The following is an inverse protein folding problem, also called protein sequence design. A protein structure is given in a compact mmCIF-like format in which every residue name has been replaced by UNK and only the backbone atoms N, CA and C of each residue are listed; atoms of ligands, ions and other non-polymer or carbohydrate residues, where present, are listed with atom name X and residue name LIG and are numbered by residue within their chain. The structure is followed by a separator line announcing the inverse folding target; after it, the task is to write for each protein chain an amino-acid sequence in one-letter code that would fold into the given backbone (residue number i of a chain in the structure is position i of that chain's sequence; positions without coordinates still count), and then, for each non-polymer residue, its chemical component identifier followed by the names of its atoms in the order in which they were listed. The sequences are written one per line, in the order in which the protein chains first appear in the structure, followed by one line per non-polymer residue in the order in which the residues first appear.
data_IF_356916964398
#
_entry.id   IF_356916964398
#
_cell.length_a   1.000
_cell.length_b   1.000
_cell.length_c   1.000
_cell.angle_alpha   90.00
_cell.angle_beta   90.00
_cell.angle_gamma   90.00
#
_symmetry.space_group_name_H-M   'P 1'
#
loop_
_entity.id
_entity.type
_entity.pdbx_description
1 polymer ?
#
# COMPACT_ATOMS: atom_id res chain seq x y z
N UNK A 1 -18.73 17.10 20.51
CA UNK A 1 -17.81 16.18 19.19
C UNK A 1 -16.25 15.95 19.21
N UNK A 2 -16.16 14.73 19.00
CA UNK A 2 -14.43 14.74 18.94
C UNK A 2 -14.57 14.50 17.43
N UNK A 3 -13.89 15.16 16.79
CA UNK A 3 -13.43 14.82 14.86
C UNK A 3 -11.58 14.35 14.80
N UNK A 4 -11.49 13.43 14.23
CA UNK A 4 -10.36 12.97 13.76
C UNK A 4 -9.69 14.36 13.02
N UNK A 5 -8.75 14.79 12.37
CA UNK A 5 -8.09 15.67 11.36
C UNK A 5 -8.83 14.83 9.91
N UNK A 6 -8.86 15.34 8.58
CA UNK A 6 -9.23 14.62 7.53
C UNK A 6 -9.45 15.85 6.61
N UNK A 7 -9.77 15.68 5.47
CA UNK A 7 -10.06 17.05 4.20
C UNK A 7 -10.68 17.76 5.00
N UNK A 8 -10.12 19.26 4.63
CA UNK A 8 -10.58 19.90 4.73
C UNK A 8 -12.10 20.80 4.00
N UNK A 9 -12.15 20.05 3.58
CA UNK A 9 -13.50 20.50 2.08
C UNK A 9 -14.79 19.84 2.89
N UNK A 10 -14.83 18.55 3.97
CA UNK A 10 -16.46 17.93 4.32
C UNK A 10 -16.48 19.04 4.96
N UNK A 11 -17.99 19.31 4.56
CA UNK A 11 -19.51 19.98 5.27
C UNK A 11 -19.40 19.67 6.88
N UNK A 12 -18.86 18.49 7.52
CA UNK A 12 -18.66 18.35 8.82
C UNK A 12 -17.73 19.67 9.32
N UNK A 13 -17.00 19.84 8.69
CA UNK A 13 -16.07 21.13 9.08
C UNK A 13 -16.60 22.98 9.23
N UNK A 14 -17.25 22.75 7.79
CA UNK A 14 -17.92 23.54 7.95
C UNK A 14 -19.23 24.31 8.49
N UNK A 15 -19.65 22.87 8.93
CA UNK A 15 -21.45 23.18 9.72
C UNK A 15 -20.73 23.25 11.10
N UNK A 16 -20.08 22.53 11.59
CA UNK A 16 -19.53 22.34 12.97
C UNK A 16 -18.23 23.20 13.44
N UNK A 17 -17.43 22.69 12.60
CA UNK A 17 -16.09 23.55 13.46
C UNK A 17 -15.90 24.89 12.83
N UNK A 18 -15.23 25.15 11.28
CA UNK A 18 -15.33 26.48 11.18
C UNK A 18 -16.25 27.70 12.00
N UNK A 19 -17.12 27.41 11.86
CA UNK A 19 -18.38 28.37 12.73
C UNK A 19 -18.33 28.17 14.29
N UNK A 20 -16.89 27.74 14.89
CA UNK A 20 -16.15 27.69 16.58
C UNK A 20 -15.32 28.23 16.36
N UNK A 21 -15.28 28.68 17.28
CA UNK A 21 -14.29 29.48 18.08
C UNK A 21 -13.43 28.98 18.94
N UNK A 22 -11.69 28.79 18.84
CA UNK A 22 -11.03 28.52 20.82
C UNK A 22 -11.47 29.61 21.65
N UNK A 23 -11.50 28.85 22.94
CA UNK A 23 -11.52 29.94 24.44
C UNK A 23 -10.56 30.72 24.58
N UNK A 24 -10.58 32.10 24.77
CA UNK A 24 -9.03 32.67 24.62
C UNK A 24 -8.22 31.96 25.60
N UNK A 25 -8.16 31.24 26.45
CA UNK A 25 -7.20 30.78 27.15
C UNK A 25 -6.55 29.31 26.29
N UNK A 26 -7.08 28.98 25.36
CA UNK A 26 -6.86 27.78 24.21
C UNK A 26 -6.02 28.74 22.97
N UNK A 27 -6.43 29.61 22.85
CA UNK A 27 -6.12 30.47 21.74
C UNK A 27 -4.94 30.36 21.09
N UNK A 28 -3.83 30.23 21.81
CA UNK A 28 -2.46 30.00 21.55
C UNK A 28 -2.10 28.65 21.14
N UNK A 29 -2.42 27.49 21.51
CA UNK A 29 -2.31 25.99 21.39
C UNK A 29 -2.92 25.99 19.94
N UNK A 30 -4.22 26.52 19.84
CA UNK A 30 -4.37 26.64 18.13
C UNK A 30 -3.54 26.98 17.30
N UNK A 31 -3.25 25.92 15.99
CA UNK A 31 -1.92 26.16 15.04
C UNK A 31 -2.84 27.59 13.80
N UNK A 32 -1.71 27.77 13.57
CA UNK A 32 -2.25 28.81 12.71
C UNK A 32 -2.71 28.63 11.72
N UNK A 33 -2.49 27.06 10.97
CA UNK A 33 -3.50 26.54 9.65
C UNK A 33 -4.72 26.37 10.10
N UNK A 34 -5.03 25.94 11.44
CA UNK A 34 -6.51 25.91 11.70
C UNK A 34 -6.96 26.90 11.89
N UNK A 35 -6.42 28.46 12.12
CA UNK A 35 -7.02 29.41 12.53
C UNK A 35 -7.78 30.18 11.08
N UNK A 36 -6.78 29.97 10.35
CA UNK A 36 -6.31 30.23 8.49
C UNK A 36 -7.63 29.58 8.40
N UNK A 37 -8.68 28.26 8.50
CA UNK A 37 -9.09 27.52 8.20
C UNK A 37 -10.69 27.95 8.82
N UNK A 38 -11.02 29.21 9.78
CA UNK A 38 -12.37 29.52 10.42
C UNK A 38 -12.32 30.18 9.95
N UNK A 39 -13.47 30.49 8.54
CA UNK A 39 -14.06 31.52 7.89
C UNK A 39 -15.25 31.63 8.04
N UNK A 40 -16.21 30.73 8.20
CA UNK A 40 -17.12 30.94 8.56
C UNK A 40 -17.66 31.80 9.91
N UNK A 41 -19.04 32.60 9.76
CA UNK A 41 -19.55 33.37 10.48
C UNK A 41 -19.18 32.43 11.91
N UNK A 42 -18.89 33.13 13.04
CA UNK A 42 -19.17 32.34 13.94
C UNK A 42 -20.41 32.28 15.05
N UNK A 43 -21.03 31.35 15.44
CA UNK A 43 -22.05 30.23 15.79
C UNK A 43 -21.74 30.58 17.36
N UNK A 44 -22.85 31.67 17.99
CA UNK A 44 -22.87 31.92 19.54
C UNK A 44 -22.58 30.68 20.58
N UNK A 45 -21.35 30.82 21.36
CA UNK A 45 -21.50 29.66 22.45
C UNK A 45 -21.00 28.42 21.42
N UNK A 46 -19.96 28.64 20.62
CA UNK A 46 -19.53 27.13 19.58
C UNK A 46 -18.47 27.64 20.06
N UNK A 47 -17.57 26.58 20.80
CA UNK A 47 -15.93 26.34 21.36
C UNK A 47 -15.86 25.36 20.47
N UNK A 48 -14.54 25.40 20.12
CA UNK A 48 -13.50 23.70 20.13
C UNK A 48 -12.46 24.19 20.74
N UNK A 49 -11.92 23.20 21.10
CA UNK A 49 -10.30 22.50 21.45
C UNK A 49 -9.70 22.24 20.24
N UNK A 50 -8.36 21.99 20.02
CA UNK A 50 -7.34 21.31 19.45
C UNK A 50 -6.76 20.52 20.48
N UNK A 51 -6.56 19.10 19.95
CA UNK A 51 -5.24 18.53 20.31
C UNK A 51 -4.26 17.68 19.27
N UNK A 52 -3.07 17.65 19.36
CA UNK A 52 -1.80 17.19 18.56
C UNK A 52 -2.03 15.75 19.26
N UNK A 53 -0.76 14.76 18.80
CA UNK A 53 -0.38 13.68 19.47
C UNK A 53 0.13 13.76 20.46
N UNK A 54 0.75 14.92 20.76
CA UNK A 54 1.85 15.09 21.79
C UNK A 54 1.03 15.15 22.91
N UNK A 55 -0.04 16.11 22.87
CA UNK A 55 -1.59 16.17 23.94
C UNK A 55 -1.79 14.85 24.32
N UNK A 56 -1.66 13.62 23.59
CA UNK A 56 -2.56 12.49 23.94
C UNK A 56 -1.27 11.98 25.55
N UNK A 57 -1.48 12.35 26.54
CA UNK A 57 -0.83 11.97 27.90
C UNK A 57 -0.83 10.30 28.18
N UNK A 58 -2.09 9.67 27.25
CA UNK A 58 -2.37 8.42 28.03
C UNK A 58 -1.09 7.52 27.04
N UNK A 59 -1.04 8.17 26.40
CA UNK A 59 0.23 7.16 25.30
C UNK A 59 1.42 7.46 25.76
N UNK A 60 2.30 5.89 26.32
CA UNK A 60 3.46 6.63 26.75
C UNK A 60 4.34 7.02 25.31
N UNK A 61 5.82 7.47 25.76
CA UNK A 61 6.33 8.45 25.63
C UNK A 61 7.38 7.03 24.36
N UNK A 62 7.63 6.06 24.57
CA UNK A 62 8.48 5.01 23.83
C UNK A 62 7.02 4.65 22.48
N UNK A 63 5.79 4.72 22.93
CA UNK A 63 4.64 4.55 22.27
C UNK A 63 4.84 5.45 21.24
N UNK A 64 4.85 6.53 21.27
CA UNK A 64 4.45 7.95 20.93
C UNK A 64 5.94 8.09 19.77
N UNK A 65 6.99 8.05 20.27
CA UNK A 65 8.10 8.04 19.30
C UNK A 65 8.30 6.63 18.37
N UNK A 66 7.61 5.54 18.64
CA UNK A 66 7.58 3.96 17.74
C UNK A 66 6.26 4.76 16.73
N UNK A 67 5.36 5.40 16.51
CA UNK A 67 4.51 6.01 15.84
C UNK A 67 4.90 6.57 15.20
N UNK A 68 5.74 7.96 15.75
CA UNK A 68 6.18 8.66 14.31
C UNK A 68 7.63 8.22 13.52
N UNK A 69 7.95 7.18 13.95
CA UNK A 69 9.16 6.50 13.33
C UNK A 69 8.24 5.65 11.91
N UNK A 70 7.23 5.50 12.23
CA UNK A 70 6.73 4.09 11.54
C UNK A 70 5.71 5.23 9.97
N UNK A 71 5.80 6.43 11.05
CA UNK A 71 4.65 7.16 9.71
C UNK A 71 5.37 8.54 9.12
N UNK A 72 5.57 8.22 7.90
CA UNK A 72 6.21 9.04 7.12
C UNK A 72 5.81 10.75 7.15
N UNK A 73 6.89 11.06 7.36
CA UNK A 73 6.92 12.87 7.42
C UNK A 73 6.27 13.78 6.02
N UNK A 74 5.73 14.37 5.56
CA UNK A 74 5.14 15.39 4.71
C UNK A 74 4.07 14.23 4.04
N UNK A 75 3.66 13.30 4.76
CA UNK A 75 1.88 12.82 4.70
C UNK A 75 0.99 13.14 5.05
N UNK A 76 -0.19 13.50 4.36
CA UNK A 76 -1.76 13.64 5.06
C UNK A 76 -1.72 12.34 6.23
N UNK A 77 -1.66 11.05 6.23
CA UNK A 77 -1.58 10.59 7.40
C UNK A 77 -0.62 10.97 8.74
N UNK A 78 0.55 11.32 8.03
CA UNK A 78 2.12 12.40 8.98
C UNK A 78 0.59 13.76 9.77
N UNK A 79 0.41 14.65 8.83
CA UNK A 79 -0.06 15.80 8.45
C UNK A 79 -1.45 15.60 10.04
N UNK A 80 -2.02 14.76 9.69
CA UNK A 80 -3.35 14.04 10.46
C UNK A 80 -3.45 13.56 11.73
N UNK A 81 -1.97 12.27 11.49
CA UNK A 81 -2.14 11.55 12.78
C UNK A 81 -0.91 12.20 13.89
N UNK A 82 -0.50 12.93 13.70
CA UNK A 82 1.16 13.34 14.29
C UNK A 82 0.97 14.59 14.78
N UNK A 83 0.49 15.50 13.39
CA UNK A 83 0.55 17.19 13.80
C UNK A 83 -1.26 17.99 14.18
N UNK A 84 -1.89 16.57 14.05
CA UNK A 84 -3.47 17.10 14.53
C UNK A 84 -3.98 17.63 13.04
N UNK A 85 -3.48 18.43 12.33
CA UNK A 85 -3.83 19.17 11.14
C UNK A 85 -4.20 18.53 10.13
N UNK A 86 -5.58 19.45 9.68
CA UNK A 86 -6.50 18.90 8.33
C UNK A 86 -5.47 18.49 7.00
N UNK A 87 -6.05 17.79 6.10
CA UNK A 87 -5.19 17.98 4.67
C UNK A 87 -5.52 16.94 3.74
N UNK A 88 -5.38 17.52 2.72
CA UNK A 88 -5.88 16.00 1.60
C UNK A 88 -4.42 15.63 0.91
N UNK A 89 -4.75 14.59 0.55
CA UNK A 89 -3.94 13.73 0.06
C UNK A 89 -3.66 14.21 -1.46
N UNK A 90 -2.50 14.96 -1.07
CA UNK A 90 -1.60 15.27 -2.53
C UNK A 90 -0.38 14.37 -3.01
N UNK A 91 -0.10 14.11 -4.23
CA UNK A 91 1.31 13.96 -5.00
C UNK A 91 1.40 12.66 -4.65
N UNK A 92 2.83 12.22 -4.58
CA UNK A 92 3.26 10.49 -4.61
C UNK A 92 2.25 10.19 -3.52
N UNK A 93 1.89 8.34 -3.98
CA UNK A 93 1.29 7.80 -2.65
C UNK A 93 2.31 7.67 -1.81
N UNK A 94 3.84 7.35 -2.27
CA UNK A 94 4.28 6.24 -1.97
C UNK A 94 5.94 7.87 -1.98
N UNK A 95 6.07 8.86 -1.51
CA UNK A 95 6.72 9.86 -1.52
C UNK A 95 8.28 9.24 -0.81
N UNK A 96 8.62 8.25 -0.29
CA UNK A 96 9.71 7.89 0.99
C UNK A 96 10.02 6.41 -0.17
N UNK A 97 9.70 6.17 -1.06
CA UNK A 97 10.47 5.30 -1.97
C UNK A 97 11.30 5.62 -2.59
N UNK A 98 12.66 5.40 -2.80
CA UNK A 98 13.89 5.84 -3.22
C UNK A 98 14.52 4.49 -3.92
N UNK A 99 15.21 4.57 -5.15
CA UNK A 99 16.01 3.95 -5.62
C UNK A 99 17.12 3.31 -4.81
N UNK A 100 17.71 4.53 -4.75
CA UNK A 100 18.82 4.50 -3.64
C UNK A 100 18.91 3.61 -2.71
N UNK A 101 17.82 3.41 -1.96
CA UNK A 101 17.65 2.62 -1.05
C UNK A 101 17.04 0.91 -0.73
N UNK A 102 15.47 1.25 -1.64
CA UNK A 102 14.64 0.00 -1.81
C UNK A 102 15.20 -0.42 -2.58
N UNK A 103 15.92 -0.34 -3.69
CA UNK A 103 16.06 -0.62 -5.22
C UNK A 103 17.58 -2.04 -5.10
N UNK A 104 17.38 -3.21 -5.47
CA UNK A 104 18.64 -3.72 -5.30
C UNK A 104 18.95 -4.50 -6.37
N UNK A 105 19.95 -5.37 -6.31
CA UNK A 105 20.06 -6.35 -7.92
C UNK A 105 20.15 -7.91 -7.31
N UNK A 106 19.57 -8.36 -8.23
CA UNK A 106 19.52 -9.86 -7.78
C UNK A 106 21.15 -10.70 -7.37
N UNK A 107 22.33 -10.00 -8.33
CA UNK A 107 23.34 -10.03 -7.55
C UNK A 107 23.20 -9.86 -6.12
N UNK A 108 22.85 -8.78 -5.81
CA UNK A 108 22.95 -8.65 -4.16
C UNK A 108 22.36 -9.48 -3.32
N UNK A 109 20.89 -10.11 -3.41
CA UNK A 109 20.19 -10.81 -2.83
C UNK A 109 20.76 -11.70 -2.86
N UNK A 110 21.30 -12.76 -3.84
CA UNK A 110 22.09 -14.33 -3.67
C UNK A 110 23.15 -13.90 -3.52
N UNK A 111 24.05 -13.30 -3.08
CA UNK A 111 25.21 -12.93 -2.33
C UNK A 111 24.50 -12.94 -0.73
N UNK A 112 23.31 -12.37 -0.57
CA UNK A 112 22.85 -12.00 1.32
C UNK A 112 22.43 -13.20 1.61
N UNK A 113 21.72 -14.10 0.35
CA UNK A 113 21.29 -15.55 0.30
C UNK A 113 22.60 -16.42 0.90
N UNK A 114 23.48 -16.69 0.25
CA UNK A 114 24.55 -17.52 0.26
C UNK A 114 25.42 -16.61 1.65
N UNK A 115 25.52 -15.83 2.05
CA UNK A 115 26.05 -15.64 3.17
C UNK A 115 25.51 -15.85 4.33
N UNK A 116 23.80 -16.20 4.43
CA UNK A 116 23.11 -16.55 5.16
C UNK A 116 22.57 -15.19 6.05
N UNK A 117 22.61 -14.08 5.51
CA UNK A 117 22.15 -13.21 6.22
C UNK A 117 20.91 -12.60 5.61
N UNK A 118 19.80 -13.00 4.95
CA UNK A 118 18.96 -13.57 4.29
C UNK A 118 18.31 -14.62 3.64
N UNK A 119 17.05 -15.23 4.55
CA UNK A 119 16.66 -16.34 4.43
C UNK A 119 15.28 -15.92 4.03
N UNK A 120 14.64 -16.13 3.03
CA UNK A 120 13.16 -16.89 2.96
C UNK A 120 12.26 -17.22 3.80
N UNK A 121 11.10 -16.71 4.20
CA UNK A 121 10.45 -17.68 5.13
C UNK A 121 9.20 -17.97 4.39
N UNK A 122 8.88 -17.28 3.50
CA UNK A 122 7.95 -17.02 2.55
C UNK A 122 7.61 -16.41 1.34
N UNK A 123 7.29 -17.50 0.37
CA UNK A 123 7.01 -17.00 -1.08
C UNK A 123 5.68 -16.77 -1.71
N UNK A 124 4.83 -15.44 -2.28
CA UNK A 124 3.48 -15.72 -2.99
C UNK A 124 3.72 -14.56 -4.17
N UNK A 125 2.67 -14.81 -4.97
CA UNK A 125 2.33 -14.25 -5.81
C UNK A 125 1.41 -13.77 -5.67
N UNK A 126 1.16 -12.48 -6.74
CA UNK A 126 0.26 -11.83 -6.99
C UNK A 126 0.05 -11.51 -8.48
N UNK A 127 -1.52 -11.76 -8.64
CA UNK A 127 -2.01 -11.46 -10.34
C UNK A 127 -3.45 -10.16 -10.30
N UNK A 128 -2.85 -9.28 -10.90
CA UNK A 128 -3.73 -7.84 -11.41
C UNK A 128 -4.56 -8.15 -12.31
N UNK A 129 -5.87 -8.34 -12.80
CA UNK A 129 -5.89 -8.21 -14.43
C UNK A 129 -7.11 -6.70 -14.32
N UNK A 130 -6.97 -6.55 -15.31
CA UNK A 130 -7.75 -5.21 -15.72
C UNK A 130 -8.21 -5.72 -17.27
N UNK A 131 -10.05 -5.35 -17.26
CA UNK A 131 -10.45 -5.74 -18.50
C UNK A 131 -10.91 -4.95 -18.90
N UNK A 132 -10.90 -3.63 -18.55
CA UNK A 132 -11.52 -2.17 -18.88
C UNK A 132 -11.17 -1.76 -20.37
N UNK A 133 -12.03 -2.08 -20.82
CA UNK A 133 -12.40 -1.08 -22.34
C UNK A 133 -11.91 -0.08 -22.78
N UNK A 134 -11.69 0.80 -21.28
CA UNK A 134 -11.68 2.20 -21.43
C UNK A 134 -10.02 2.41 -21.18
N UNK A 135 -9.39 1.74 -20.60
CA UNK A 135 -7.62 1.77 -20.20
C UNK A 135 -7.18 0.81 -21.09
N UNK A 136 -5.70 0.98 -21.14
CA UNK A 136 -4.71 0.27 -21.72
C UNK A 136 -5.04 -1.00 -20.71
N UNK A 137 -5.70 -2.24 -21.42
CA UNK A 137 -6.06 -3.62 -20.09
C UNK A 137 -4.25 -4.10 -19.93
N UNK A 138 -4.02 -3.66 -18.85
CA UNK A 138 -2.94 -4.43 -18.13
C UNK A 138 -2.93 -5.46 -17.58
N UNK A 139 -2.06 -6.71 -17.53
CA UNK A 139 -2.44 -7.58 -16.67
C UNK A 139 -0.41 -7.54 -15.94
N UNK A 140 -0.81 -7.88 -14.89
CA UNK A 140 0.20 -7.44 -14.02
C UNK A 140 0.25 -8.79 -12.83
N UNK A 141 1.63 -9.54 -12.89
CA UNK A 141 2.02 -10.45 -12.11
C UNK A 141 3.51 -9.92 -11.63
N UNK A 142 3.03 -9.79 -9.90
CA UNK A 142 4.31 -9.71 -9.11
C UNK A 142 4.61 -11.08 -8.23
N UNK A 143 6.01 -11.59 -8.16
CA UNK A 143 6.18 -12.45 -7.34
C UNK A 143 7.25 -12.07 -6.35
N UNK A 144 6.76 -12.42 -4.85
CA UNK A 144 7.75 -11.91 -3.87
C UNK A 144 8.23 -12.64 -2.83
N UNK A 145 8.90 -12.43 -2.40
CA UNK A 145 9.41 -13.59 -0.51
C UNK A 145 9.08 -12.19 0.61
N UNK A 146 8.88 -12.95 1.12
CA UNK A 146 8.94 -12.66 3.37
C UNK A 146 10.32 -13.50 3.65
N UNK A 147 11.28 -12.71 3.78
CA UNK A 147 12.17 -13.12 4.83
C UNK A 147 12.07 -13.49 6.32
N UNK A 148 13.07 -14.13 6.91
CA UNK A 148 12.51 -14.37 8.36
C UNK A 148 12.70 -12.92 9.01
N UNK A 149 14.05 -12.06 8.83
CA UNK A 149 14.18 -10.52 9.62
C UNK A 149 12.81 -9.79 9.40
N UNK A 150 11.76 -10.10 8.35
CA UNK A 150 10.79 -9.58 8.40
C UNK A 150 10.35 -8.64 7.08
N UNK A 151 11.18 -8.26 5.78
CA UNK A 151 11.45 -7.96 4.76
C UNK A 151 10.54 -8.52 3.31
N UNK A 152 10.05 -7.71 3.02
CA UNK A 152 8.60 -7.67 1.77
C UNK A 152 10.13 -7.65 0.54
N UNK A 153 10.07 -8.07 -0.42
CA UNK A 153 11.27 -8.26 -1.44
C UNK A 153 10.33 -9.00 -2.63
N UNK A 154 10.37 -7.84 -3.59
CA UNK A 154 9.61 -8.21 -4.75
C UNK A 154 10.65 -8.70 -5.82
N UNK A 155 10.88 -10.25 -6.32
CA UNK A 155 11.94 -10.60 -6.79
C UNK A 155 11.83 -10.67 -8.61
N UNK A 156 10.53 -10.99 -9.21
CA UNK A 156 10.30 -10.93 -10.47
C UNK A 156 8.78 -10.16 -10.74
N UNK A 157 9.04 -9.95 -11.87
CA UNK A 157 7.44 -9.59 -12.25
C UNK A 157 7.32 -10.04 -13.85
N UNK A 158 5.99 -9.64 -14.33
CA UNK A 158 5.93 -9.85 -15.68
C UNK A 158 4.64 -8.78 -16.16
N UNK A 159 4.75 -7.91 -16.70
CA UNK A 159 3.45 -6.81 -17.50
C UNK A 159 2.72 -7.40 -18.81
N UNK A 160 1.89 -7.02 -19.00
CA UNK A 160 1.53 -7.29 -20.62
C UNK A 160 0.56 -6.16 -20.62
N UNK A 161 0.52 -5.36 -21.44
CA UNK A 161 0.12 -4.41 -21.86
C UNK A 161 -0.80 -4.64 -23.07
N UNK A 162 -1.90 -4.94 -23.21
CA UNK A 162 -2.68 -4.66 -24.32
C UNK A 162 -3.09 -4.24 -25.52
N UNK A 163 -2.32 -3.12 -25.46
CA UNK A 163 -1.43 -2.28 -26.19
C UNK A 163 -0.23 -2.60 -27.45
N UNK A 164 0.40 -3.74 -26.81
CA UNK A 164 1.78 -3.81 -26.87
C UNK A 164 1.36 -5.63 -27.60
N UNK A 165 0.38 -6.21 -27.00
CA UNK A 165 -0.02 -6.95 -28.45
C UNK A 165 -0.90 -7.01 -29.22
N UNK A 166 -0.75 -7.88 -30.28
CA UNK A 166 -1.43 -7.85 -31.45
C UNK A 166 -3.25 -8.27 -31.65
N UNK A 167 -3.28 -8.90 -30.44
CA UNK A 167 -4.39 -9.45 -29.63
C UNK A 167 -4.59 -9.13 -28.33
N UNK A 168 -5.77 -8.88 -27.14
CA UNK A 168 -5.79 -8.89 -25.98
C UNK A 168 -5.84 -10.46 -25.57
N UNK A 169 -5.16 -10.69 -24.25
CA UNK A 169 -5.24 -12.12 -23.96
C UNK A 169 -6.46 -12.10 -23.51
N UNK A 170 -6.89 -13.29 -23.80
CA UNK A 170 -8.03 -14.30 -23.10
C UNK A 170 -7.69 -14.57 -21.50
N UNK A 171 -8.94 -14.93 -20.77
CA UNK A 171 -8.75 -15.32 -19.60
C UNK A 171 -7.70 -16.85 -19.67
N UNK A 172 -7.98 -17.79 -20.40
CA UNK A 172 -7.46 -19.06 -20.66
C UNK A 172 -6.15 -18.40 -20.69
N UNK A 173 -5.39 -17.60 -21.66
CA UNK A 173 -3.95 -17.32 -22.12
C UNK A 173 -3.20 -16.79 -20.47
N UNK A 174 -3.82 -15.69 -20.39
CA UNK A 174 -3.86 -15.31 -18.97
C UNK A 174 -3.61 -16.40 -18.10
N UNK A 175 -3.88 -17.59 -17.78
CA UNK A 175 -4.22 -18.36 -16.63
C UNK A 175 -2.62 -19.32 -17.13
N UNK A 176 -2.35 -19.65 -18.55
CA UNK A 176 -1.32 -20.45 -19.05
C UNK A 176 -0.16 -19.91 -18.54
N UNK A 177 0.06 -18.48 -19.03
CA UNK A 177 1.24 -17.20 -18.75
C UNK A 177 1.10 -16.78 -17.33
N UNK A 178 0.66 -16.76 -16.43
CA UNK A 178 0.64 -17.06 -15.21
C UNK A 178 0.96 -18.20 -14.36
N UNK A 179 0.94 -19.54 -14.90
CA UNK A 179 1.59 -20.96 -14.67
C UNK A 179 3.25 -21.22 -14.87
N UNK A 180 3.09 -20.09 -16.46
CA UNK A 180 4.58 -20.22 -16.40
C UNK A 180 5.44 -18.96 -16.02
N UNK A 181 4.97 -18.35 -15.83
CA UNK A 181 5.81 -17.34 -14.96
C UNK A 181 5.92 -17.56 -13.19
N UNK A 182 4.98 -18.48 -12.76
CA UNK A 182 5.01 -19.05 -11.44
C UNK A 182 6.20 -19.87 -11.38
N UNK A 183 6.40 -21.30 -12.17
CA UNK A 183 6.91 -22.03 -12.25
C UNK A 183 8.77 -21.27 -13.01
N UNK A 184 8.89 -20.56 -13.92
CA UNK A 184 9.87 -19.78 -13.81
C UNK A 184 10.41 -19.37 -12.16
N UNK A 185 9.63 -18.70 -11.66
CA UNK A 185 10.47 -17.76 -10.41
C UNK A 185 10.40 -19.00 -9.36
N UNK A 186 9.55 -20.42 -9.38
CA UNK A 186 9.91 -21.40 -8.70
C UNK A 186 11.32 -22.08 -9.17
N UNK A 187 11.57 -21.97 -10.00
CA UNK A 187 12.94 -22.30 -10.59
C UNK A 187 14.19 -21.46 -9.81
N UNK A 188 13.88 -20.15 -10.12
CA UNK A 188 14.86 -18.95 -9.81
C UNK A 188 14.97 -19.27 -8.18
N UNK A 189 13.89 -18.91 -7.56
CA UNK A 189 13.27 -18.52 -6.21
C UNK A 189 12.98 -19.37 -5.24
N UNK A 190 12.03 -19.77 -5.72
CA UNK A 190 11.27 -20.52 -4.62
C UNK A 190 10.02 -21.37 -4.72
N UNK A 191 9.28 -21.43 -3.97
CA UNK A 191 8.13 -22.22 -4.04
C UNK A 191 6.70 -21.36 -3.54
N UNK A 192 6.07 -20.51 -4.41
CA UNK A 192 4.57 -19.81 -3.77
C UNK A 192 3.66 -21.07 -4.13
N UNK A 193 3.59 -21.47 -2.95
CA UNK A 193 2.34 -22.47 -2.95
C UNK A 193 1.18 -21.82 -3.18
N UNK A 194 1.04 -20.39 -2.47
CA UNK A 194 -0.68 -19.84 -2.64
C UNK A 194 -0.10 -18.16 -3.45
N UNK A 195 -1.20 -18.47 -4.20
CA UNK A 195 -1.09 -17.37 -4.84
C UNK A 195 -2.22 -16.75 -5.22
N UNK A 196 -2.52 -15.08 -5.70
CA UNK A 196 -3.84 -14.55 -5.21
C UNK A 196 -3.87 -13.31 -6.45
N UNK A 197 -5.28 -13.90 -7.08
CA UNK A 197 -5.49 -13.11 -8.22
C UNK A 197 -6.87 -12.50 -7.87
N UNK A 198 -6.85 -11.49 -8.56
CA UNK A 198 -8.30 -10.57 -8.42
C UNK A 198 -9.48 -10.97 -8.27
N UNK A 199 -9.76 -10.71 -7.05
CA UNK A 199 -11.42 -11.42 -7.12
C UNK A 199 -12.56 -10.67 -8.05
N UNK A 200 -12.33 -9.94 -8.41
CA UNK A 200 -13.22 -9.22 -9.80
C UNK A 200 -13.16 -10.03 -11.06
N UNK A 201 -12.05 -10.77 -11.46
CA UNK A 201 -12.02 -11.55 -12.58
C UNK A 201 -12.17 -12.96 -12.16
N UNK A 202 -13.67 -13.49 -11.86
CA UNK A 202 -14.22 -14.21 -12.00
C UNK A 202 -13.59 -15.71 -13.25
N UNK A 203 -13.79 -15.32 -13.75
CA UNK A 203 -12.89 -15.78 -15.92
C UNK A 203 -11.80 -16.57 -15.60
N UNK A 204 -10.42 -15.57 -15.18
CA UNK A 204 -9.48 -16.04 -14.90
C UNK A 204 -9.34 -17.10 -13.94
N UNK A 205 -9.42 -17.10 -12.77
CA UNK A 205 -9.97 -17.83 -11.62
C UNK A 205 -10.72 -19.17 -12.05
N UNK A 206 -11.20 -18.81 -12.83
CA UNK A 206 -11.95 -20.03 -12.98
C UNK A 206 -11.00 -21.12 -14.18
N UNK A 207 -10.17 -20.66 -15.11
CA UNK A 207 -9.45 -20.99 -16.17
C UNK A 207 -8.21 -21.71 -15.52
N UNK A 208 -7.94 -20.67 -14.17
CA UNK A 208 -6.98 -21.31 -13.58
C UNK A 208 -7.27 -22.53 -12.76
N UNK A 209 -7.83 -23.01 -12.04
CA UNK A 209 -8.86 -24.07 -11.15
C UNK A 209 -9.17 -25.38 -12.35
N UNK A 210 -9.34 -24.86 -13.71
CA UNK A 210 -9.82 -25.61 -14.66
C UNK A 210 -8.20 -26.05 -15.02
N UNK A 211 -7.26 -25.28 -15.29
CA UNK A 211 -6.02 -25.98 -15.61
C UNK A 211 -5.46 -27.38 -14.69
N UNK A 212 -5.64 -26.29 -13.15
CA UNK A 212 -5.05 -27.25 -11.89
C UNK A 212 -5.88 -28.35 -11.97
N UNK A 213 -7.13 -28.69 -12.64
CA UNK A 213 -7.73 -29.95 -12.72
C UNK A 213 -7.45 -31.04 -13.54
N UNK A 214 -7.53 -30.15 -14.50
CA UNK A 214 -6.79 -30.97 -16.25
C UNK A 214 -5.36 -31.35 -15.62
N UNK A 215 -4.00 -30.39 -15.69
CA UNK A 215 -2.56 -30.90 -15.40
C UNK A 215 -1.93 -31.00 -14.30
N UNK A 216 -3.08 -30.96 -13.07
CA UNK A 216 -2.51 -31.71 -12.14
C UNK A 216 -1.28 -30.17 -11.38
N UNK A 217 -1.46 -29.15 -11.29
CA UNK A 217 -0.65 -27.99 -11.04
C UNK A 217 -0.32 -28.02 -9.00
N UNK A 218 0.72 -27.67 -8.66
CA UNK A 218 0.56 -27.65 -7.02
C UNK A 218 0.17 -26.27 -6.53
N UNK A 219 -0.41 -25.55 -7.47
CA UNK A 219 -0.16 -23.95 -6.95
C UNK A 219 -2.03 -23.59 -6.15
N UNK A 220 -1.99 -23.14 -5.45
CA UNK A 220 -3.15 -22.88 -4.95
C UNK A 220 -3.80 -21.26 -5.44
N UNK A 221 -4.99 -21.14 -6.50
CA UNK A 221 -5.37 -20.08 -6.78
C UNK A 221 -6.43 -19.62 -5.96
N UNK A 222 -6.20 -18.46 -5.62
CA UNK A 222 -7.07 -17.68 -4.53
C UNK A 222 -7.27 -16.37 -5.13
N UNK A 223 -8.78 -16.12 -4.28
CA UNK A 223 -9.06 -14.94 -4.60
C UNK A 223 -8.44 -13.75 -3.46
N UNK A 224 -8.28 -12.53 -4.17
CA UNK A 224 -7.59 -11.48 -3.19
C UNK A 224 -8.58 -11.22 -1.87
N UNK A 225 -7.93 -10.77 -1.19
CA UNK A 225 -8.64 -10.58 0.32
C UNK A 225 -8.94 -8.97 0.29
N UNK A 226 -10.18 -8.86 -0.41
CA UNK A 226 -10.74 -7.47 -0.59
C UNK A 226 -11.27 -6.65 0.59
N UNK A 227 -10.82 -7.28 1.60
CA UNK A 227 -11.41 -6.51 3.40
C UNK A 227 -10.48 -5.95 4.05
N UNK A 228 -9.65 -5.37 3.49
CA UNK A 228 -8.44 -4.27 3.62
C UNK A 228 -8.57 -3.21 2.86
N UNK A 229 -8.76 -2.21 3.33
CA UNK A 229 -9.42 -0.89 2.49
C UNK A 229 -7.97 -0.69 2.18
N UNK A 230 -8.02 -0.08 0.56
CA UNK A 230 -6.81 0.68 0.25
C UNK A 230 -5.63 1.34 0.66
N UNK A 231 -6.61 2.48 1.50
CA UNK A 231 -5.89 3.31 2.16
C UNK A 231 -4.88 2.33 3.17
N UNK A 232 -5.41 1.76 4.08
CA UNK A 232 -4.65 0.72 5.20
C UNK A 232 -3.38 -0.01 4.28
N UNK A 233 -3.98 -0.59 3.22
CA UNK A 233 -2.77 -1.43 2.49
C UNK A 233 -1.35 -0.42 2.07
N UNK A 234 -1.95 0.96 1.52
CA UNK A 234 -1.33 1.74 1.53
C UNK A 234 -0.30 2.25 2.68
N UNK A 235 -1.08 2.57 3.84
CA UNK A 235 -0.32 2.85 5.33
C UNK A 235 0.55 1.55 5.36
N UNK A 236 0.15 0.63 5.50
CA UNK A 236 1.20 -0.60 5.64
C UNK A 236 2.37 -0.51 5.52
N UNK A 237 2.45 -0.39 3.82
CA UNK A 237 3.44 -0.40 2.81
C UNK A 237 4.58 1.10 2.91
N UNK A 238 3.73 1.99 3.21
CA UNK A 238 4.36 3.28 3.56
C UNK A 238 5.20 3.09 4.80
N UNK A 239 4.36 2.51 5.95
CA UNK A 239 5.52 2.12 7.28
C UNK A 239 6.11 1.10 6.51
N UNK A 240 6.34 0.27 5.86
CA UNK A 240 7.64 -0.74 5.70
C UNK A 240 8.67 -0.60 4.66
N UNK A 241 8.41 0.70 3.88
CA UNK A 241 9.33 1.51 3.50
C UNK A 241 9.93 1.97 4.27
N UNK A 242 9.36 3.05 5.29
CA UNK A 242 9.91 3.65 6.50
C UNK A 242 10.89 2.97 7.54
N UNK A 243 10.64 2.13 7.11
CA UNK A 243 11.55 0.74 8.32
C UNK A 243 12.44 -0.17 7.40
N UNK A 244 12.74 0.52 5.98
CA UNK A 244 13.64 -0.04 4.90
C UNK A 244 13.36 -1.66 4.77
N UNK A 245 11.98 -2.46 5.39
CA UNK A 245 11.58 -3.86 5.55
C UNK A 245 11.23 -3.58 3.50
N UNK A 246 10.85 -3.06 2.97
CA UNK A 246 10.46 -2.99 1.71
C UNK A 246 11.54 -2.56 0.77
N UNK A 247 11.89 -3.90 -0.20
CA UNK A 247 13.03 -3.72 -1.34
C UNK A 247 12.28 -4.60 -2.47
N UNK A 248 12.65 -3.79 -3.93
CA UNK A 248 12.66 -4.08 -4.90
C UNK A 248 13.71 -5.08 -5.90
N UNK A 249 13.97 -6.11 -6.48
CA UNK A 249 15.07 -6.43 -7.90
C UNK A 249 14.79 -4.90 -8.68
N UNK A 250 15.89 -4.45 -9.25
CA UNK A 250 16.44 -3.83 -10.12
C UNK A 250 15.83 -4.66 -11.47
N UNK A 251 15.08 -5.55 -11.85
CA UNK A 251 14.72 -6.18 -13.02
C UNK A 251 13.04 -5.75 -12.81
N UNK A 252 12.74 -5.64 -11.95
CA UNK A 252 11.19 -5.00 -11.33
C UNK A 252 10.82 -3.54 -12.21
N UNK A 253 11.08 -3.41 -13.27
CA UNK A 253 11.33 -1.76 -13.96
C UNK A 253 9.83 -1.33 -14.24
N UNK A 254 8.65 -1.95 -14.57
CA UNK A 254 7.18 -1.55 -14.04
C UNK A 254 7.02 -1.22 -12.78
N UNK A 255 6.92 -2.19 -11.82
CA UNK A 255 6.64 -1.83 -10.54
C UNK A 255 7.33 -0.96 -10.06
N UNK A 256 9.06 -0.61 -9.97
CA UNK A 256 9.69 0.31 -9.65
C UNK A 256 9.34 1.70 -10.26
N UNK A 257 8.91 1.99 -11.47
CA UNK A 257 8.21 2.85 -12.34
C UNK A 257 6.84 3.44 -11.35
N UNK A 258 5.76 2.81 -11.33
CA UNK A 258 4.74 2.76 -10.28
C UNK A 258 4.39 3.06 -9.27
N UNK A 259 5.49 2.67 -8.24
CA UNK A 259 5.93 3.11 -7.19
C UNK A 259 6.33 4.29 -7.12
N UNK A 260 6.95 5.10 -8.31
CA UNK A 260 7.80 6.30 -8.31
C UNK A 260 6.64 7.37 -8.85
N UNK A 261 5.37 7.02 -9.66
CA UNK A 261 4.26 7.39 -10.06
C UNK A 261 3.09 8.08 -9.43
N UNK A 262 2.79 6.68 -8.88
CA UNK A 262 1.42 6.48 -7.83
C UNK A 262 1.10 7.75 -7.28
N UNK A 263 0.20 8.25 -8.01
CA UNK A 263 -0.25 9.62 -6.96
C UNK A 263 -1.94 9.46 -6.63
N UNK A 264 -2.30 10.97 -5.83
CA UNK A 264 -3.35 10.78 -5.07
C UNK A 264 -4.31 11.40 -6.58
N UNK A 265 -5.77 11.08 -6.57
CA UNK A 265 -6.43 11.97 -7.31
C UNK A 265 -6.97 12.87 -5.92
N UNK A 266 -6.80 14.13 -6.20
CA UNK A 266 -6.81 15.41 -5.37
C UNK A 266 -8.18 15.40 -4.90
N UNK A 267 -8.91 15.75 -6.43
CA UNK A 267 -10.62 15.75 -5.68
C UNK A 267 -11.53 14.36 -4.87
N UNK A 268 -10.86 13.52 -4.98
CA UNK A 268 -11.30 12.55 -4.36
C UNK A 268 -11.04 12.39 -2.73
N UNK A 269 -9.42 12.08 -2.89
CA UNK A 269 -9.04 11.98 -1.79
C UNK A 269 -8.81 10.33 -1.77
N UNK A 270 -8.56 10.07 -2.43
CA UNK A 270 -8.35 8.76 -2.74
C UNK A 270 -6.92 8.25 -3.87
N UNK A 271 -6.24 7.08 -4.05
CA UNK A 271 -5.59 7.07 -5.13
C UNK A 271 -5.75 7.24 -6.34
N UNK A 272 -5.35 7.57 -7.34
CA UNK A 272 -5.92 7.28 -8.85
C UNK A 272 -5.75 5.92 -9.83
N UNK A 273 -6.88 5.66 -9.89
CA UNK A 273 -7.12 4.44 -10.58
C UNK A 273 -6.16 4.23 -12.34
N UNK A 274 -5.24 4.49 -12.03
CA UNK A 274 -3.92 4.29 -13.40
C UNK A 274 -2.28 4.37 -12.60
N UNK A 275 -1.48 3.54 -12.94
CA UNK A 275 -0.51 3.31 -12.89
C UNK A 275 -0.13 2.51 -11.25
N UNK A 276 -0.82 1.51 -11.09
CA UNK A 276 -0.76 0.45 -9.80
C UNK A 276 -1.55 -0.61 -10.28
N UNK A 277 -1.22 -0.99 -11.32
CA UNK A 277 -1.27 -2.67 -11.43
C UNK A 277 -0.58 -3.50 -11.04
N UNK A 278 0.65 -3.00 -11.07
CA UNK A 278 1.78 -4.26 -10.31
C UNK A 278 1.80 -3.71 -8.63
N UNK A 279 1.53 -2.83 -8.72
CA UNK A 279 1.43 -2.41 -6.61
C UNK A 279 0.10 -3.32 -6.49
N UNK A 280 -1.10 -2.95 -7.02
CA UNK A 280 -2.32 -4.18 -6.62
C UNK A 280 -2.14 -5.30 -6.63
N UNK A 281 -0.66 -6.15 -7.79
CA UNK A 281 -0.59 -7.41 -8.15
C UNK A 281 0.11 -7.92 -6.42
N UNK A 282 1.12 -6.82 -6.54
CA UNK A 282 1.89 -7.23 -4.95
C UNK A 282 0.99 -6.93 -3.60
N UNK A 283 0.06 -5.75 -3.62
CA UNK A 283 -0.63 -5.82 -2.46
C UNK A 283 -1.78 -7.56 -2.40
N UNK A 284 -1.96 -7.91 -3.50
CA UNK A 284 -2.78 -9.26 -3.26
C UNK A 284 -2.29 -10.13 -2.80
N UNK A 285 -0.75 -10.34 -3.17
CA UNK A 285 0.05 -11.30 -2.64
C UNK A 285 0.46 -11.22 -1.40
N UNK A 286 0.70 -9.85 -0.56
CA UNK A 286 1.01 -9.87 0.74
C UNK A 286 -0.25 -9.69 1.71
N UNK A 287 -1.32 -9.19 1.10
CA UNK A 287 -2.21 -8.99 2.46
C UNK A 287 -2.22 -10.07 3.22
N UNK A 288 -2.66 -11.61 3.14
CA UNK A 288 -2.73 -12.38 3.99
C UNK A 288 -1.29 -12.49 4.94
N UNK A 289 -0.72 -11.97 4.43
CA UNK A 289 0.81 -12.15 4.82
C UNK A 289 1.37 -11.01 6.29
N UNK A 290 0.72 -10.27 5.96
CA UNK A 290 0.90 -9.02 6.09
C UNK A 290 1.58 -8.38 7.77
N UNK A 291 1.08 -9.16 8.87
CA UNK A 291 1.34 -9.52 10.05
C UNK A 291 3.05 -10.46 10.48
N UNK A 292 3.19 -10.33 8.96
CA UNK A 292 4.99 -11.05 8.82
C UNK A 292 5.76 -10.28 8.14
N UNK A 293 5.50 -9.01 7.90
CA UNK A 293 6.02 -7.65 7.43
C UNK A 293 6.72 -6.81 8.08
N UNK A 294 7.57 -5.98 8.12
CA UNK A 294 7.68 -5.13 9.41
C UNK A 294 8.22 -4.90 11.25
N UNK A 295 7.87 -4.42 11.83
CA UNK A 295 8.10 -4.51 12.79
C UNK A 295 6.55 -4.90 13.60
N UNK A 296 7.06 -6.10 14.40
CA UNK A 296 5.64 -6.18 15.64
C UNK A 296 5.18 -4.82 16.26
N UNK A 297 4.46 -4.30 16.04
CA UNK A 297 3.36 -3.14 16.86
C UNK A 297 3.32 -4.09 18.22
N UNK A 298 3.24 -3.87 19.41
CA UNK A 298 2.71 -4.37 20.64
C UNK A 298 1.18 -4.53 20.49
N UNK A 299 0.23 -4.01 19.64
CA UNK A 299 -1.30 -4.73 19.32
C UNK A 299 -0.73 -5.98 18.50
N UNK A 300 0.23 -6.28 18.12
CA UNK A 300 -0.06 -7.87 17.35
C UNK A 300 0.87 -8.63 18.21
N UNK A 301 1.25 -8.47 19.53
CA UNK A 301 1.59 -9.36 20.20
C UNK A 301 1.11 -10.02 21.33
N UNK A 302 -0.60 -9.25 21.03
CA UNK A 302 -1.70 -9.82 22.37
C UNK A 302 -2.46 -10.17 21.26
#
# INVERSE_FOLDING_TARGET
ATLNPDDPTLDVYKEYINCSRPLPEWEQDTPQEIKDELKEEPKPGWVHWFFSFDDNAGLPEEKKQKIMQNTPKGTKIWKNKIQGLRGKATGLVFPNFSRKKHVVSEKWVRAQMAAGNLKFKKFTCGLDTSYSSKSSDTIAMIFQGITEDRKLITLAEKVYSNKDLDQPLAPSDTAVKFIDFLEKCRKDWGFAKDTFVDCADAATITELRKYKRLHGCLYNFIESYKKVEILDRIKLQLGWIQQDCYLVLDTCTNHIAEMEKYSWDEEKDIPEDRNDHTINSQQYGWIPYRNMIGFETEEQKR
#
